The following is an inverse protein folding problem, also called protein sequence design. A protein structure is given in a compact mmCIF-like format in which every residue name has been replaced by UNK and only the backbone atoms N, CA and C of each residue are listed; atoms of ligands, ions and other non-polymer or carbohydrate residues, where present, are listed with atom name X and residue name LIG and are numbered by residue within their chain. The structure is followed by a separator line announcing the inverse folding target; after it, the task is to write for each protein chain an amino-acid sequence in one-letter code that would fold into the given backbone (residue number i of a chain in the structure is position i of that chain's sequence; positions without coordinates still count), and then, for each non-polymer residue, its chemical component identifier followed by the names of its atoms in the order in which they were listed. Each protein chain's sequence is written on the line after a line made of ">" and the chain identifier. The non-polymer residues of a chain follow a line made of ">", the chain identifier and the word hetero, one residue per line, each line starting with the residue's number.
data_IF_799934438862
#
_entry.id   IF_799934438862
#
_cell.length_a   1.000
_cell.length_b   1.000
_cell.length_c   1.000
_cell.angle_alpha   90.00
_cell.angle_beta   90.00
_cell.angle_gamma   90.00
#
_symmetry.space_group_name_H-M   'P 1'
#
loop_
_entity.id
_entity.type
_entity.pdbx_description
1 polymer ?
#
# COMPACT_ATOMS: atom_id res chain seq x y z
N UNK A 1 18.28 3.15 -16.41
CA UNK A 1 18.32 4.10 -15.56
C UNK A 1 16.56 4.71 -15.22
N UNK A 2 16.28 3.95 -13.71
CA UNK A 2 15.09 4.06 -12.93
C UNK A 2 14.73 5.93 -12.64
N UNK A 3 14.52 6.75 -13.24
CA UNK A 3 14.39 8.31 -12.56
C UNK A 3 13.43 8.11 -11.43
N UNK A 4 13.70 8.21 -9.96
CA UNK A 4 12.91 8.43 -8.92
C UNK A 4 12.05 9.80 -8.87
N UNK A 5 11.07 9.55 -9.23
CA UNK A 5 9.86 11.36 -8.93
C UNK A 5 10.05 11.90 -6.99
N UNK A 6 10.27 12.80 -6.45
CA UNK A 6 9.93 13.16 -5.08
C UNK A 6 9.13 14.48 -5.55
N UNK A 7 8.19 14.11 -5.02
CA UNK A 7 7.00 15.68 -5.43
C UNK A 7 6.67 16.06 -3.51
N UNK A 8 6.68 17.17 -3.83
CA UNK A 8 6.07 17.91 -2.44
C UNK A 8 4.59 18.44 -2.20
N UNK A 9 3.86 17.80 -1.57
CA UNK A 9 2.42 18.49 -1.33
C UNK A 9 2.19 19.03 -0.55
N UNK A 10 1.05 20.26 -0.18
CA UNK A 10 0.61 20.16 1.23
C UNK A 10 -0.87 20.35 1.40
N UNK A 11 -1.35 19.77 2.04
CA UNK A 11 -2.85 19.55 2.24
C UNK A 11 -3.47 20.58 2.92
N UNK A 12 -4.72 21.15 2.90
CA UNK A 12 -5.53 21.57 2.93
C UNK A 12 -6.58 21.36 3.79
N UNK A 13 -7.09 20.36 3.19
CA UNK A 13 -8.45 19.72 4.02
C UNK A 13 -8.02 17.78 3.92
N UNK A 14 -8.45 17.14 5.13
CA UNK A 14 -7.90 15.79 5.02
C UNK A 14 -9.64 15.12 5.78
N UNK A 15 -10.06 14.29 5.24
CA UNK A 15 -10.99 13.06 5.87
C UNK A 15 -12.10 12.34 4.25
N UNK A 16 -12.81 11.52 5.05
CA UNK A 16 -13.77 11.37 4.18
C UNK A 16 -14.72 12.31 3.35
N UNK A 17 -14.73 12.11 2.10
CA UNK A 17 -16.02 12.99 1.62
C UNK A 17 -16.92 11.80 0.72
N UNK A 18 -17.72 12.37 0.08
CA UNK A 18 -19.35 11.77 -0.15
C UNK A 18 -19.18 11.85 -1.55
N UNK A 19 -19.14 11.16 -2.44
CA UNK A 19 -19.18 11.40 -4.31
C UNK A 19 -20.53 12.02 -4.33
N UNK A 20 -20.76 13.51 -5.13
CA UNK A 20 -21.77 14.03 -5.57
C UNK A 20 -22.41 14.50 -4.25
N UNK A 21 -21.94 14.87 -2.91
CA UNK A 21 -22.16 15.99 -2.01
C UNK A 21 -20.89 16.64 -1.20
N UNK A 22 -20.26 17.60 -1.83
CA UNK A 22 -19.56 18.59 -1.39
C UNK A 22 -19.44 19.12 -0.26
N UNK A 23 -20.99 18.97 0.53
CA UNK A 23 -20.92 19.25 1.85
C UNK A 23 -20.78 18.33 2.85
N UNK A 24 -20.61 17.12 2.18
CA UNK A 24 -20.42 16.05 3.23
C UNK A 24 -18.68 15.76 3.60
N UNK A 25 -18.23 15.66 4.53
CA UNK A 25 -17.21 15.59 5.57
C UNK A 25 -17.03 15.12 6.56
N UNK A 26 -16.48 13.69 6.38
CA UNK A 26 -15.78 13.39 8.29
C UNK A 26 -14.24 13.66 8.07
N UNK A 27 -14.13 14.54 8.98
CA UNK A 27 -12.94 15.30 9.05
C UNK A 27 -11.86 14.46 9.56
N UNK A 28 -10.88 14.70 9.17
CA UNK A 28 -9.93 13.36 9.87
C UNK A 28 -8.22 14.20 9.91
N UNK A 29 -7.90 14.35 11.18
CA UNK A 29 -6.45 14.57 11.47
C UNK A 29 -5.28 13.93 11.29
N UNK A 30 -4.29 14.39 10.18
CA UNK A 30 -3.07 13.48 9.20
C UNK A 30 -2.16 12.56 10.67
N UNK A 31 -2.55 12.95 11.58
CA UNK A 31 -1.27 12.17 12.88
C UNK A 31 -1.77 11.12 13.40
N UNK A 32 -3.73 11.47 13.09
CA UNK A 32 -4.53 10.34 13.75
C UNK A 32 -4.44 9.43 12.98
N UNK A 33 -4.86 9.90 11.78
CA UNK A 33 -4.48 8.77 10.56
C UNK A 33 -3.32 7.58 10.47
N UNK A 34 -1.76 8.55 10.86
CA UNK A 34 -0.95 7.91 10.41
C UNK A 34 -0.76 7.00 11.57
N UNK A 35 -0.70 7.87 13.32
CA UNK A 35 -0.44 6.61 14.53
C UNK A 35 -1.29 5.51 13.92
N UNK A 36 -2.94 5.47 13.17
CA UNK A 36 -4.19 4.50 13.57
C UNK A 36 -3.59 3.57 11.99
N UNK A 37 -3.04 3.74 11.52
CA UNK A 37 -2.13 3.20 10.57
C UNK A 37 -0.67 2.87 10.85
N UNK A 38 0.09 2.83 11.53
CA UNK A 38 1.22 2.43 12.13
C UNK A 38 1.09 1.53 13.20
N UNK A 39 -0.41 1.87 13.67
CA UNK A 39 -0.61 0.59 15.05
C UNK A 39 -1.22 -0.79 14.39
N UNK A 40 -2.05 -0.40 13.11
CA UNK A 40 -2.78 -1.04 12.56
C UNK A 40 -1.88 -2.14 11.87
N UNK A 41 -0.79 -1.63 11.68
CA UNK A 41 0.92 -2.55 10.54
C UNK A 41 0.93 -3.52 11.21
N UNK A 42 1.96 -2.80 12.91
CA UNK A 42 2.56 -3.95 13.51
C UNK A 42 1.76 -5.25 13.94
N UNK A 43 0.46 -5.45 13.53
CA UNK A 43 -0.01 -6.93 13.41
C UNK A 43 0.33 -7.46 12.17
N UNK A 44 0.53 -7.05 11.55
CA UNK A 44 0.42 -7.92 9.82
C UNK A 44 1.58 -8.45 10.01
N UNK A 45 1.79 -9.80 9.27
CA UNK A 45 2.87 -10.89 8.87
C UNK A 45 3.40 -10.95 7.60
N UNK A 46 2.18 -10.97 6.80
CA UNK A 46 2.13 -10.66 5.60
C UNK A 46 1.61 -9.50 4.61
N UNK A 47 2.85 -9.61 3.26
CA UNK A 47 1.98 -8.54 2.60
C UNK A 47 0.76 -8.21 2.08
N UNK A 48 -0.06 -9.49 1.61
CA UNK A 48 -1.34 -9.70 1.55
C UNK A 48 -2.31 -9.01 2.39
N UNK A 49 -1.75 -9.65 4.09
CA UNK A 49 -2.65 -8.50 4.82
C UNK A 49 -2.74 -6.72 5.00
N UNK A 50 -1.81 -6.72 4.32
CA UNK A 50 -1.78 -4.73 4.00
C UNK A 50 -3.07 -4.48 3.33
N UNK A 51 -3.36 -6.01 2.02
CA UNK A 51 -4.50 -5.02 1.35
C UNK A 51 -5.53 -4.69 2.21
N UNK A 52 -5.99 -3.66 2.18
CA UNK A 52 -7.17 -3.28 2.70
C UNK A 52 -8.50 -3.53 2.24
N UNK A 53 -8.62 -3.49 1.27
CA UNK A 53 -9.69 -3.25 -0.05
C UNK A 53 -9.20 -4.63 -1.02
N UNK A 54 -10.13 -5.57 -1.35
CA UNK A 54 -9.65 -6.75 -2.46
C UNK A 54 -10.91 -6.51 -3.92
N UNK A 55 -10.74 -7.47 -4.37
CA UNK A 55 -11.64 -7.53 -5.19
C UNK A 55 -13.41 -8.05 -4.67
N UNK A 56 -13.41 -8.96 -4.11
CA UNK A 56 -14.62 -8.85 -3.23
C UNK A 56 -15.15 -7.66 -2.48
N UNK A 57 -14.40 -6.62 -2.21
CA UNK A 57 -14.99 -5.19 -1.73
C UNK A 57 -15.83 -4.52 -2.41
N UNK A 58 -17.09 -4.53 -2.25
CA UNK A 58 -17.89 -3.93 -3.43
C UNK A 58 -17.36 -2.51 -3.80
N UNK A 59 -17.20 -2.20 -5.23
CA UNK A 59 -16.75 -0.94 -5.75
C UNK A 59 -15.03 -0.90 -5.89
N UNK A 60 -14.19 -2.26 -6.02
CA UNK A 60 -12.42 -2.42 -5.91
C UNK A 60 -12.19 -3.69 -6.85
N UNK A 61 -13.12 -4.05 -7.33
CA UNK A 61 -13.08 -4.80 -8.18
C UNK A 61 -12.21 -5.02 -9.38
N UNK A 62 -11.92 -3.22 -9.54
CA UNK A 62 -11.62 -2.39 -11.07
C UNK A 62 -10.15 -1.71 -10.66
N UNK A 63 -10.05 -1.56 -9.09
CA UNK A 63 -9.37 -0.54 -8.62
C UNK A 63 -7.28 -1.12 -8.94
N UNK A 64 -6.56 -0.46 -8.72
CA UNK A 64 -5.36 -1.22 -8.60
C UNK A 64 -5.12 -1.32 -7.25
N UNK A 65 -4.66 -2.49 -7.10
CA UNK A 65 -4.49 -2.53 -5.57
C UNK A 65 -2.98 -2.09 -5.13
N UNK A 66 -2.98 -2.06 -3.83
CA UNK A 66 -2.14 -1.31 -3.40
C UNK A 66 -1.70 -1.57 -1.86
N UNK A 67 -0.50 -2.08 -1.21
CA UNK A 67 -0.14 -2.80 -0.76
C UNK A 67 0.80 -1.79 0.55
N UNK A 68 0.91 -2.30 1.74
CA UNK A 68 1.51 -1.05 2.33
C UNK A 68 2.66 -2.07 2.79
N UNK A 69 3.91 -1.83 2.77
CA UNK A 69 5.26 -2.64 2.43
C UNK A 69 6.12 -2.32 4.03
N UNK A 70 6.02 -0.92 4.12
CA UNK A 70 6.68 -0.65 5.56
C UNK A 70 5.93 0.72 5.74
N UNK A 71 5.39 0.74 7.39
CA UNK A 71 5.52 2.46 7.64
C UNK A 71 6.00 2.73 9.49
N UNK A 72 7.18 3.68 9.13
CA UNK A 72 7.73 3.87 10.41
C UNK A 72 7.97 4.96 10.68
N UNK A 73 7.71 5.30 12.25
CA UNK A 73 7.59 7.01 12.79
C UNK A 73 9.07 7.38 13.78
N UNK A 74 8.91 8.62 13.38
CA UNK A 74 10.32 8.76 14.10
C UNK A 74 9.78 9.38 15.58
N UNK A 75 10.08 9.22 16.63
CA UNK A 75 9.41 9.23 18.16
C UNK A 75 9.99 10.77 18.25
N UNK A 76 11.12 11.48 17.63
CA UNK A 76 11.59 12.55 17.93
C UNK A 76 11.24 13.74 17.19
N UNK A 77 11.19 13.46 15.51
CA UNK A 77 10.38 14.74 14.99
C UNK A 77 8.74 14.37 14.94
N UNK A 78 8.34 13.17 14.76
CA UNK A 78 6.88 12.92 14.76
C UNK A 78 6.99 12.84 13.16
N UNK A 79 7.98 12.30 12.26
CA UNK A 79 7.89 12.30 10.75
C UNK A 79 7.65 10.57 10.31
N UNK A 80 6.70 10.43 9.76
CA UNK A 80 6.13 9.40 9.01
C UNK A 80 7.05 8.98 7.58
N UNK A 81 7.63 7.87 7.49
CA UNK A 81 7.89 7.32 6.22
C UNK A 81 7.07 5.93 6.23
N UNK A 82 6.24 6.06 4.85
CA UNK A 82 5.30 4.84 4.01
C UNK A 82 6.21 4.48 3.04
N UNK A 83 6.34 3.18 3.10
CA UNK A 83 6.94 2.38 1.64
C UNK A 83 5.23 1.47 1.04
N UNK A 84 4.82 2.21 0.11
CA UNK A 84 3.26 1.45 -0.82
C UNK A 84 3.87 1.02 -1.94
N UNK A 85 3.35 0.00 -2.38
CA UNK A 85 3.71 -0.84 -3.47
C UNK A 85 2.36 -1.23 -4.20
N UNK A 86 2.25 -0.88 -5.09
CA UNK A 86 1.00 -0.57 -5.99
C UNK A 86 1.50 -2.07 -6.92
N UNK A 87 0.27 -2.85 -7.08
CA UNK A 87 0.06 -4.14 -8.01
C UNK A 87 0.38 -3.49 -9.61
N UNK A 88 1.38 -3.93 -10.39
CA UNK A 88 1.44 -3.69 -11.58
C UNK A 88 1.12 -5.27 -12.45
N UNK A 89 -0.03 -5.20 -13.41
CA UNK A 89 0.05 -6.23 -14.60
C UNK A 89 0.02 -8.10 -14.22
N UNK A 90 0.03 -8.24 -15.07
CA UNK A 90 -0.48 -9.98 -14.93
C UNK A 90 1.28 -10.95 -15.21
N UNK A 91 2.12 -10.02 -14.48
CA UNK A 91 3.61 -11.13 -14.42
C UNK A 91 4.55 -10.79 -16.02
N UNK A 92 4.30 -10.29 -16.89
CA UNK A 92 5.05 -9.92 -17.94
C UNK A 92 6.23 -8.90 -17.67
N UNK A 93 7.49 -8.67 -17.18
CA UNK A 93 8.48 -8.45 -17.21
C UNK A 93 8.42 -7.57 -15.96
N UNK A 94 8.09 -7.96 -14.95
CA UNK A 94 7.78 -7.20 -13.97
C UNK A 94 7.85 -8.40 -12.15
N UNK A 95 8.52 -7.45 -11.46
CA UNK A 95 9.21 -8.39 -10.58
C UNK A 95 7.90 -8.54 -9.34
N UNK A 96 7.79 -10.05 -9.28
CA UNK A 96 6.62 -9.85 -7.94
C UNK A 96 7.37 -10.34 -7.09
N UNK A 97 6.64 -10.20 -5.63
CA UNK A 97 6.48 -10.89 -4.42
C UNK A 97 6.25 -12.17 -3.99
N UNK A 98 6.25 -13.13 -3.18
CA UNK A 98 5.12 -14.25 -2.64
C UNK A 98 4.32 -13.54 -2.05
N UNK A 99 2.75 -13.77 -2.57
CA UNK A 99 2.01 -13.39 -1.60
C UNK A 99 1.75 -13.30 0.04
N UNK A 100 2.28 -14.58 0.29
CA UNK A 100 2.40 -15.17 1.94
C UNK A 100 4.10 -14.72 2.14
N UNK A 101 4.53 -14.04 0.99
CA UNK A 101 5.74 -13.30 1.60
C UNK A 101 6.07 -12.27 3.03
N UNK A 102 6.90 -13.00 3.88
CA UNK A 102 6.88 -11.87 5.32
C UNK A 102 7.31 -10.13 5.04
N UNK A 103 6.67 -9.50 5.33
CA UNK A 103 7.04 -8.15 5.90
C UNK A 103 8.80 -7.66 5.61
N UNK A 104 9.34 -8.89 6.39
CA UNK A 104 11.14 -8.83 6.47
C UNK A 104 11.55 -9.34 4.69
N UNK A 105 10.87 -9.72 4.24
CA UNK A 105 11.30 -10.91 2.95
C UNK A 105 11.30 -9.59 1.92
N UNK A 106 12.61 -9.63 0.82
CA UNK A 106 13.05 -8.58 0.21
C UNK A 106 13.03 -9.24 -1.28
N UNK A 107 13.17 -10.42 -1.22
CA UNK A 107 13.12 -11.71 -2.76
C UNK A 107 12.50 -10.87 -3.66
N UNK A 108 12.51 -10.39 -4.90
CA UNK A 108 11.99 -10.28 -6.08
C UNK A 108 12.22 -11.59 -6.69
N UNK A 109 11.25 -11.83 -7.19
CA UNK A 109 10.98 -13.09 -7.98
C UNK A 109 10.95 -12.03 -9.60
N UNK A 110 11.77 -12.87 -10.44
CA UNK A 110 11.71 -12.55 -11.81
C UNK A 110 10.44 -13.72 -12.43
N UNK A 111 9.57 -13.24 -13.36
CA UNK A 111 8.69 -14.02 -13.84
C UNK A 111 8.61 -15.44 -14.48
N UNK A 112 9.97 -15.04 -15.30
CA UNK A 112 10.40 -16.24 -15.86
C UNK A 112 10.62 -17.69 -14.71
N UNK A 113 10.98 -17.04 -13.64
CA UNK A 113 11.47 -17.99 -12.38
C UNK A 113 10.10 -18.22 -11.55
N UNK A 114 8.77 -17.58 -11.98
CA UNK A 114 7.89 -17.95 -10.87
C UNK A 114 6.96 -19.54 -11.68
N UNK A 115 7.52 -20.44 -12.51
CA UNK A 115 6.95 -21.37 -12.70
C UNK A 115 6.32 -22.52 -12.13
N UNK A 116 6.73 -22.50 -10.95
CA UNK A 116 6.35 -23.58 -10.00
C UNK A 116 4.85 -23.32 -9.00
N UNK A 117 4.16 -22.35 -9.47
CA UNK A 117 2.72 -22.61 -9.26
C UNK A 117 2.57 -21.37 -7.42
N UNK A 118 3.19 -20.92 -7.40
CA UNK A 118 3.32 -20.13 -6.37
C UNK A 118 1.99 -18.89 -6.69
N UNK A 119 1.35 -18.18 -5.59
CA UNK A 119 0.76 -17.05 -5.93
C UNK A 119 1.63 -15.91 -5.51
N UNK A 120 1.66 -15.07 -6.48
CA UNK A 120 2.76 -13.93 -6.40
C UNK A 120 1.86 -12.35 -6.57
N UNK A 121 2.43 -11.61 -6.31
CA UNK A 121 1.90 -10.66 -6.24
C UNK A 121 3.29 -9.58 -7.00
N UNK A 122 2.62 -9.15 -8.40
CA UNK A 122 3.29 -8.53 -9.49
C UNK A 122 3.48 -6.99 -9.10
N UNK A 123 4.29 -6.48 -9.44
CA UNK A 123 4.62 -4.73 -8.95
C UNK A 123 5.43 -3.90 -9.68
#
# INVERSE_FOLDING_TARGET
>A
MSVGIVTFFKYTQLGFYRYGNDDYCEPLEMDTLLSSLHVWFQDRISLEDTLLWDDETPGYSHRKKVYLKAIEKDEETGEYILVLWRAVGSGDGVYGIKADARLDDNTLYDANNAAAGDRVIWG
#
